data_IF_538771662606
#
_entry.id   IF_538771662606
#
_cell.length_a   1.000
_cell.length_b   1.000
_cell.length_c   1.000
_cell.angle_alpha   90.00
_cell.angle_beta   90.00
_cell.angle_gamma   90.00
#
_symmetry.space_group_name_H-M   'P 1'
#
loop_
_entity.id
_entity.type
_entity.pdbx_description
1 polymer ?
#
# COMPACT_ATOMS: atom_id res chain seq x y z
N UNK A 1 -55.81 27.59 0.24
CA UNK A 1 -54.19 27.55 0.89
C UNK A 1 -53.82 25.64 0.56
N UNK A 2 -52.78 25.31 0.05
CA UNK A 2 -52.54 23.85 0.14
C UNK A 2 -51.04 23.79 0.67
N UNK A 3 -50.90 23.55 1.52
CA UNK A 3 -49.05 23.35 2.28
C UNK A 3 -48.81 22.41 1.32
N UNK A 4 -47.55 22.41 0.55
CA UNK A 4 -46.67 21.65 0.09
C UNK A 4 -45.42 21.46 0.79
N UNK A 5 -45.35 20.23 1.62
CA UNK A 5 -44.29 19.71 2.39
C UNK A 5 -43.31 18.81 1.44
N UNK A 6 -41.98 19.17 1.63
CA UNK A 6 -41.28 18.74 0.60
C UNK A 6 -40.33 18.11 1.75
N UNK A 7 -40.64 16.47 1.66
CA UNK A 7 -39.79 15.80 2.54
C UNK A 7 -38.06 15.66 2.13
N UNK A 8 -36.98 16.06 2.79
CA UNK A 8 -36.15 15.91 2.66
C UNK A 8 -35.26 14.49 2.73
N UNK A 9 -35.37 13.73 1.58
CA UNK A 9 -34.64 12.32 1.80
C UNK A 9 -32.97 12.53 1.59
N UNK A 10 -32.65 12.18 2.93
CA UNK A 10 -31.22 12.02 3.54
C UNK A 10 -30.97 10.62 2.71
N UNK A 11 -30.61 10.99 2.08
CA UNK A 11 -28.99 10.33 1.25
C UNK A 11 -27.96 9.69 2.49
N UNK A 12 -28.31 8.50 2.95
CA UNK A 12 -27.20 7.93 4.11
C UNK A 12 -26.66 7.03 2.98
N UNK A 13 -25.43 7.59 2.83
CA UNK A 13 -24.06 7.18 1.98
C UNK A 13 -23.47 6.01 2.93
N UNK A 14 -24.26 5.16 3.43
CA UNK A 14 -23.45 3.83 3.97
C UNK A 14 -21.99 3.91 2.94
N UNK A 15 -21.77 4.05 3.51
CA UNK A 15 -19.84 3.88 3.06
C UNK A 15 -19.39 2.44 4.00
N UNK A 16 -20.34 0.98 3.22
CA UNK A 16 -19.58 0.07 3.27
C UNK A 16 -17.84 0.15 3.52
N UNK A 17 -17.35 0.24 4.20
CA UNK A 17 -15.81 -0.38 3.81
C UNK A 17 -16.38 -2.00 3.41
N UNK A 18 -15.97 -2.42 2.10
CA UNK A 18 -15.87 -3.44 1.92
C UNK A 18 -14.83 -4.20 2.76
N UNK A 19 -14.99 -5.24 3.58
CA UNK A 19 -14.49 -5.99 4.49
C UNK A 19 -13.88 -6.82 3.73
N UNK A 20 -12.66 -7.59 4.03
CA UNK A 20 -11.84 -8.53 3.28
C UNK A 20 -13.23 -9.62 3.16
N UNK A 21 -13.98 -9.61 2.69
CA UNK A 21 -14.35 -11.01 1.80
C UNK A 21 -13.81 -11.99 1.48
N UNK A 22 -13.26 -13.12 2.15
CA UNK A 22 -12.80 -14.40 2.09
C UNK A 22 -12.98 -14.50 0.16
N UNK A 23 -12.36 -14.06 -0.91
CA UNK A 23 -12.70 -13.77 -1.85
C UNK A 23 -12.64 -15.38 -2.85
N UNK A 24 -13.54 -15.63 -3.75
CA UNK A 24 -13.27 -17.04 -4.73
C UNK A 24 -12.34 -16.91 -4.97
N UNK A 25 -11.29 -17.94 -4.37
CA UNK A 25 -9.86 -17.88 -4.46
C UNK A 25 -9.12 -18.56 -3.56
N UNK A 26 -9.35 -18.33 -2.49
CA UNK A 26 -8.98 -19.21 -1.26
C UNK A 26 -7.86 -18.32 -0.25
N UNK A 27 -7.38 -17.08 -1.19
CA UNK A 27 -6.22 -16.80 -0.58
C UNK A 27 -7.02 -15.85 0.93
N UNK A 28 -5.68 -15.59 2.15
CA UNK A 28 -6.23 -14.59 2.89
C UNK A 28 -5.40 -13.90 2.82
N UNK A 29 -5.84 -12.33 3.58
CA UNK A 29 -5.13 -11.31 3.71
C UNK A 29 -3.39 -10.78 4.15
N UNK A 30 -2.85 -10.11 3.23
CA UNK A 30 -1.52 -10.29 3.74
C UNK A 30 -1.78 -9.20 4.79
N UNK A 31 -0.76 -8.97 5.54
CA UNK A 31 -0.59 -7.74 6.74
C UNK A 31 1.31 -7.23 6.91
N UNK A 32 0.42 -5.87 6.33
CA UNK A 32 2.32 -4.91 5.71
C UNK A 32 2.48 -4.35 6.91
N UNK A 33 3.86 -4.39 7.69
CA UNK A 33 3.77 -3.61 8.32
C UNK A 33 4.99 -2.79 8.78
N UNK A 34 5.44 -1.54 9.06
CA UNK A 34 6.18 -0.75 9.01
C UNK A 34 6.46 -0.17 7.89
N UNK A 35 5.80 0.01 6.79
CA UNK A 35 6.03 0.91 5.79
C UNK A 35 6.74 2.14 6.23
N UNK A 36 7.56 2.52 5.40
CA UNK A 36 8.01 3.27 5.48
C UNK A 36 8.98 4.17 4.02
N UNK A 37 9.07 5.43 4.26
CA UNK A 37 9.68 5.80 2.79
C UNK A 37 10.31 7.13 2.93
N UNK A 38 11.11 7.71 2.45
CA UNK A 38 11.88 8.58 3.34
C UNK A 38 12.65 9.17 1.73
N UNK A 39 12.48 10.44 1.23
CA UNK A 39 12.51 11.15 0.17
C UNK A 39 13.54 12.67 0.48
N UNK A 40 14.75 12.48 -0.17
CA UNK A 40 15.50 13.86 -0.06
C UNK A 40 15.34 14.30 -1.93
N UNK A 41 16.39 15.01 -1.78
CA UNK A 41 16.73 15.77 -3.35
C UNK A 41 17.81 14.59 -4.25
N UNK A 42 18.63 13.79 -3.47
CA UNK A 42 19.47 13.28 -3.61
C UNK A 42 19.19 11.79 -3.71
N UNK A 43 18.71 11.23 -2.55
CA UNK A 43 18.37 9.45 -1.88
C UNK A 43 16.46 9.46 -1.85
N UNK A 44 16.25 8.34 -1.98
CA UNK A 44 15.21 7.67 -1.50
C UNK A 44 15.32 6.23 -0.84
N UNK A 45 14.93 5.92 0.27
CA UNK A 45 14.77 4.73 1.17
C UNK A 45 13.37 4.15 1.30
N UNK A 46 13.26 3.05 1.13
CA UNK A 46 11.81 2.58 1.06
C UNK A 46 12.22 1.55 1.81
N UNK A 47 10.99 1.15 2.67
CA UNK A 47 11.42 -0.17 3.46
C UNK A 47 9.74 -0.46 4.20
N UNK A 48 9.74 -1.88 4.04
CA UNK A 48 8.65 -2.53 5.06
C UNK A 48 9.00 -4.27 5.52
N UNK A 49 8.06 -4.52 5.80
CA UNK A 49 7.42 -5.91 6.22
C UNK A 49 6.20 -6.37 6.16
N UNK A 50 5.85 -7.56 5.71
CA UNK A 50 5.15 -8.14 5.54
C UNK A 50 4.47 -9.29 6.17
N UNK A 51 3.47 -10.11 6.64
CA UNK A 51 2.69 -11.35 7.05
C UNK A 51 2.02 -11.96 6.19
N UNK A 52 2.57 -12.97 5.11
CA UNK A 52 2.21 -13.52 4.40
C UNK A 52 1.09 -15.24 4.92
N UNK A 53 0.16 -15.40 4.98
CA UNK A 53 -0.30 -16.53 5.99
C UNK A 53 -0.87 -17.44 4.84
N UNK A 54 -0.49 -17.10 3.43
CA UNK A 54 -0.76 -18.27 2.31
C UNK A 54 0.50 -18.75 1.77
N UNK A 55 2.12 -18.59 2.81
CA UNK A 55 3.41 -19.35 2.31
C UNK A 55 3.60 -19.24 4.04
N UNK A 56 4.53 -20.36 3.68
CA UNK A 56 5.72 -20.70 5.24
C UNK A 56 6.77 -19.86 5.70
N UNK A 57 6.80 -18.72 4.49
CA UNK A 57 7.73 -17.96 4.80
C UNK A 57 7.91 -16.45 5.65
N UNK A 58 9.01 -16.73 6.11
CA UNK A 58 8.96 -15.83 7.43
C UNK A 58 9.82 -14.34 7.47
N UNK A 59 10.83 -14.59 6.27
CA UNK A 59 12.09 -13.20 6.28
C UNK A 59 11.35 -11.84 4.99
N UNK A 60 9.96 -11.86 4.99
CA UNK A 60 9.03 -11.20 3.78
C UNK A 60 9.64 -9.17 4.23
N UNK A 61 11.15 -9.24 4.17
CA UNK A 61 11.31 -8.10 4.53
C UNK A 61 12.11 -7.07 3.15
N UNK A 62 11.90 -5.74 3.18
CA UNK A 62 12.24 -5.26 2.38
C UNK A 62 13.14 -3.80 2.33
N UNK A 63 13.84 -3.50 1.80
CA UNK A 63 14.75 -2.25 2.40
C UNK A 63 15.40 -2.37 0.91
N UNK A 64 15.10 -0.82 0.44
CA UNK A 64 15.88 -0.73 -0.74
C UNK A 64 16.09 0.85 -0.17
N UNK A 65 17.22 0.92 -1.06
CA UNK A 65 17.79 2.54 -1.48
C UNK A 65 18.54 2.80 -2.69
N UNK A 66 18.25 4.03 -3.20
CA UNK A 66 18.24 4.81 -4.53
C UNK A 66 18.86 6.13 -4.45
N UNK A 67 19.93 6.31 -5.57
CA UNK A 67 20.27 7.60 -5.70
C UNK A 67 18.93 8.25 -6.73
N UNK A 68 17.99 9.55 -6.25
CA UNK A 68 17.17 10.62 -6.94
C UNK A 68 18.27 11.24 -7.91
N UNK A 69 17.60 11.89 -9.07
CA UNK A 69 16.65 11.58 -9.53
C UNK A 69 16.45 9.72 -10.23
N UNK A 70 16.90 9.09 -10.30
CA UNK A 70 16.82 7.64 -10.75
C UNK A 70 15.92 6.89 -10.49
N UNK A 71 15.04 6.27 -11.30
CA UNK A 71 13.76 5.62 -10.81
C UNK A 71 13.99 4.36 -9.95
N UNK A 72 13.24 3.99 -8.98
CA UNK A 72 13.40 2.31 -8.52
C UNK A 72 14.06 1.42 -9.35
N UNK A 73 14.73 0.53 -8.22
CA UNK A 73 15.33 -0.48 -9.38
C UNK A 73 14.05 -1.44 -9.54
N UNK A 74 14.22 -1.89 -11.27
CA UNK A 74 13.23 -2.49 -11.75
C UNK A 74 12.61 -3.93 -10.90
N UNK A 75 13.72 -4.67 -10.68
CA UNK A 75 13.29 -5.83 -10.28
C UNK A 75 14.06 -6.27 -8.56
N UNK A 76 13.33 -5.14 -7.58
CA UNK A 76 13.53 -4.88 -6.45
C UNK A 76 12.75 -6.33 -5.53
N UNK A 77 13.78 -7.19 -4.74
CA UNK A 77 13.64 -8.48 -4.69
C UNK A 77 13.79 -7.98 -2.75
N UNK A 78 12.54 -9.26 -2.03
CA UNK A 78 13.05 -9.23 -0.30
C UNK A 78 13.63 -10.09 -0.27
N UNK A 79 14.45 -9.89 0.88
CA UNK A 79 16.03 -10.47 1.27
C UNK A 79 16.00 -11.76 0.92
N UNK A 80 15.34 -12.46 1.52
CA UNK A 80 14.72 -13.81 0.90
C UNK A 80 14.82 -14.44 -0.78
N UNK A 81 14.70 -13.23 -1.28
CA UNK A 81 14.61 -13.53 -2.98
C UNK A 81 12.99 -14.02 -3.24
N UNK A 82 11.73 -14.17 -2.35
CA UNK A 82 10.75 -15.38 -2.86
C UNK A 82 9.28 -13.98 -3.49
N UNK A 83 9.60 -12.93 -3.53
CA UNK A 83 8.78 -11.79 -3.86
C UNK A 83 9.54 -10.86 -4.46
N UNK A 84 8.98 -10.32 -5.30
CA UNK A 84 9.25 -9.24 -6.28
C UNK A 84 8.43 -8.02 -5.99
N UNK A 85 9.52 -6.85 -5.99
CA UNK A 85 8.44 -5.45 -4.92
C UNK A 85 8.75 -4.32 -6.89
N UNK A 86 7.68 -3.95 -7.02
CA UNK A 86 7.72 -3.05 -8.31
C UNK A 86 6.95 -1.55 -8.34
N UNK A 87 7.12 -0.60 -8.56
CA UNK A 87 6.61 0.60 -8.80
C UNK A 87 6.09 1.24 -10.08
N UNK A 88 4.94 0.68 -9.88
CA UNK A 88 4.00 0.68 -11.29
C UNK A 88 3.90 2.44 -11.94
N UNK A 89 3.76 3.20 -10.94
CA UNK A 89 3.34 4.78 -11.08
C UNK A 89 4.74 5.51 -10.85
N UNK A 90 5.83 4.75 -10.12
CA UNK A 90 6.89 5.45 -9.92
C UNK A 90 7.21 5.93 -7.89
N UNK A 91 7.68 6.64 -7.74
CA UNK A 91 7.87 7.28 -6.28
C UNK A 91 7.79 8.63 -6.11
N UNK A 92 7.65 9.52 -6.70
CA UNK A 92 7.83 10.64 -7.29
C UNK A 92 6.64 11.78 -6.47
N UNK A 93 5.38 11.47 -6.10
CA UNK A 93 4.81 11.65 -5.13
C UNK A 93 4.31 10.48 -3.76
N UNK A 94 5.10 10.39 -2.85
CA UNK A 94 5.11 9.31 -1.73
C UNK A 94 3.91 9.98 -0.82
N UNK A 95 3.08 10.96 -1.19
CA UNK A 95 2.00 11.57 -0.30
C UNK A 95 0.60 10.55 -1.20
N UNK A 96 0.59 10.07 -2.34
CA UNK A 96 0.11 8.59 -2.87
C UNK A 96 0.91 7.47 -3.47
N UNK A 97 1.60 6.95 -2.99
CA UNK A 97 2.38 5.88 -3.50
C UNK A 97 1.75 4.50 -3.47
N UNK A 98 1.73 3.95 -5.03
CA UNK A 98 1.38 3.03 -5.14
C UNK A 98 2.85 1.74 -5.74
N UNK A 99 2.51 0.41 -5.26
CA UNK A 99 3.41 -0.62 -5.38
C UNK A 99 2.85 -1.56 -5.50
N UNK A 100 3.58 -2.35 -5.80
CA UNK A 100 3.04 -4.19 -5.87
C UNK A 100 3.92 -4.88 -5.64
N UNK A 101 3.39 -6.08 -4.89
CA UNK A 101 4.36 -7.23 -4.29
C UNK A 101 3.94 -8.22 -5.02
N UNK A 102 4.57 -9.23 -5.71
CA UNK A 102 4.45 -10.43 -6.41
C UNK A 102 5.35 -11.58 -5.88
N UNK A 103 4.84 -12.72 -5.58
CA UNK A 103 5.60 -13.76 -5.22
C UNK A 103 6.06 -14.46 -6.45
N UNK A 104 7.35 -14.56 -6.29
CA UNK A 104 8.18 -15.41 -7.57
C UNK A 104 7.00 -16.51 -8.07
N UNK A 105 6.77 -17.60 -7.02
CA UNK A 105 6.58 -18.86 -7.48
C UNK A 105 4.78 -18.81 -7.89
N UNK A 106 4.38 -17.70 -7.24
CA UNK A 106 2.69 -17.92 -7.93
C UNK A 106 2.56 -16.85 -8.34
N UNK A 107 1.18 -16.61 -9.52
CA UNK A 107 0.11 -16.26 -9.92
C UNK A 107 -0.22 -15.02 -8.68
N UNK A 108 -0.06 -14.41 -7.87
CA UNK A 108 -0.40 -14.12 -6.96
C UNK A 108 0.31 -12.51 -6.84
N UNK A 109 -0.40 -11.20 -6.88
CA UNK A 109 -0.03 -10.29 -6.57
C UNK A 109 -0.63 -9.38 -5.59
N UNK A 110 0.01 -8.52 -5.09
CA UNK A 110 -0.70 -7.81 -4.00
C UNK A 110 -0.35 -6.13 -4.12
N UNK A 111 -1.55 -5.15 -4.53
CA UNK A 111 -1.47 -3.98 -4.87
C UNK A 111 -1.41 -3.47 -3.61
N UNK A 112 -0.69 -2.07 -3.26
CA UNK A 112 -0.57 -1.81 -2.04
C UNK A 112 -0.52 -0.24 -2.37
N UNK A 113 -1.51 0.30 -2.02
CA UNK A 113 -1.72 1.45 -2.44
C UNK A 113 -1.85 2.60 -1.29
N UNK A 114 -1.56 3.63 -0.92
CA UNK A 114 -1.26 4.38 0.37
C UNK A 114 -1.80 6.24 -0.50
N UNK A 115 -2.50 6.68 0.64
CA UNK A 115 -2.72 7.81 0.62
C UNK A 115 -3.33 9.16 2.05
N UNK A 116 -2.16 9.78 2.29
CA UNK A 116 -2.25 10.45 3.48
C UNK A 116 -3.20 11.54 3.44
N UNK A 117 -4.06 12.22 2.69
CA UNK A 117 -5.71 13.02 2.61
C UNK A 117 -6.53 11.93 3.32
N UNK A 118 -6.66 10.39 2.85
CA UNK A 118 -7.61 9.83 3.48
C UNK A 118 -8.09 9.65 4.59
N UNK A 119 -9.29 10.40 4.92
CA UNK A 119 -9.39 10.49 6.32
C UNK A 119 -9.32 9.67 7.04
N UNK A 120 -9.11 8.36 7.22
CA UNK A 120 -8.25 7.13 8.08
C UNK A 120 -7.19 6.89 7.67
N UNK A 121 -6.30 7.43 6.78
CA UNK A 121 -5.49 6.86 6.56
C UNK A 121 -4.42 6.41 7.63
N UNK A 122 -3.58 5.01 6.82
CA UNK A 122 -2.91 4.35 7.99
C UNK A 122 -1.28 5.08 7.35
N UNK A 123 -1.08 5.75 6.85
CA UNK A 123 -0.28 6.57 6.16
C UNK A 123 -0.08 8.43 6.13
N UNK A 124 1.43 8.29 6.80
CA UNK A 124 1.13 9.76 7.41
C UNK A 124 2.66 10.19 7.05
N UNK A 125 2.63 11.45 6.43
CA UNK A 125 3.65 12.14 6.15
C UNK A 125 4.16 13.76 6.89
N UNK A 126 5.37 13.67 6.86
CA UNK A 126 5.67 14.40 7.38
C UNK A 126 7.17 15.49 6.76
N UNK A 127 6.53 16.78 5.73
CA UNK A 127 7.68 17.46 5.16
C UNK A 127 8.82 17.68 6.10
N UNK A 128 9.79 17.71 6.15
CA UNK A 128 10.89 18.38 6.56
C UNK A 128 11.57 19.35 5.58
N UNK A 129 12.52 20.05 6.07
CA UNK A 129 13.64 21.00 5.14
C UNK A 129 14.06 20.64 4.13
N UNK A 130 14.19 19.27 4.28
CA UNK A 130 14.90 18.63 3.19
C UNK A 130 14.83 17.30 2.60
N UNK A 131 13.96 16.96 3.39
CA UNK A 131 13.29 15.34 3.21
C UNK A 131 11.86 15.56 3.22
N UNK A 132 10.68 14.47 2.60
CA UNK A 132 9.61 14.38 2.59
C UNK A 132 9.26 12.41 3.05
N UNK A 133 9.33 12.54 4.39
CA UNK A 133 9.38 11.49 4.79
C UNK A 133 7.83 11.03 5.35
N UNK A 134 7.87 9.81 4.77
CA UNK A 134 6.10 8.91 5.00
C UNK A 134 6.39 7.46 5.81
N UNK A 135 5.48 6.99 6.73
CA UNK A 135 5.18 6.20 7.35
C UNK A 135 3.73 5.19 7.59
N UNK A 136 3.77 4.31 8.24
CA UNK A 136 2.47 3.70 8.09
C UNK A 136 2.41 3.56 9.91
N UNK A 137 1.52 4.20 9.92
CA UNK A 137 0.91 4.53 12.05
C UNK A 137 0.52 3.09 12.37
N UNK A 138 0.06 2.26 11.90
CA UNK A 138 -0.51 0.93 11.68
C UNK A 138 -0.30 0.01 10.69
N UNK A 139 -0.50 -1.03 10.84
CA UNK A 139 -0.21 -2.31 10.38
C UNK A 139 -1.49 -1.92 9.12
N UNK A 140 -1.48 -2.70 7.79
CA UNK A 140 -2.50 -2.71 6.72
C UNK A 140 -2.63 -4.24 6.47
N UNK A 141 -3.77 -4.68 6.47
CA UNK A 141 -4.26 -5.83 5.65
C UNK A 141 -5.03 -5.82 4.11
N UNK A 142 -4.31 -6.22 3.25
CA UNK A 142 -4.47 -5.88 2.01
C UNK A 142 -4.90 -7.71 1.29
N UNK A 143 -5.80 -8.33 0.80
CA UNK A 143 -5.99 -8.79 -0.08
C UNK A 143 -5.53 -8.83 -1.36
N UNK A 144 -4.96 -10.29 -1.52
CA UNK A 144 -3.91 -10.90 -3.04
C UNK A 144 -5.12 -10.71 -4.11
N UNK A 145 -4.69 -10.51 -5.36
CA UNK A 145 -5.40 -10.68 -6.63
C UNK A 145 -4.16 -11.55 -7.02
N UNK A 146 -5.14 -12.37 -8.19
CA UNK A 146 -4.99 -13.43 -8.92
C UNK A 146 -4.66 -12.54 -10.22
N UNK A 147 -3.39 -12.91 -10.92
CA UNK A 147 -3.28 -11.95 -12.18
C UNK A 147 -3.67 -13.23 -13.02
N UNK A 148 -4.06 -12.69 -14.06
CA UNK A 148 -5.42 -13.39 -14.96
C UNK A 148 -4.17 -13.71 -16.09
#
# INVERSE_FOLDING_TARGET
MKTLSISSMALAATAALAQPVKRAGGFEAVTFNSLYVDVSDTICNFAFSFDDPNTNLTDNRVNLKWTRPSEPPADTWTNDNNYIVSFPEGVDDITHLTFTVKNANSPERINVATNNEAADSAWTCSPTKFTNECHSVRSVKISPVLSS
#
